data_IF_153943119258
#
_entry.id   IF_153943119258
#
_cell.length_a   1.000
_cell.length_b   1.000
_cell.length_c   1.000
_cell.angle_alpha   90.00
_cell.angle_beta   90.00
_cell.angle_gamma   90.00
#
_symmetry.space_group_name_H-M   'P 1'
#
loop_
_entity.id
_entity.type
_entity.pdbx_description
1 polymer ?
#
# COMPACT_ATOMS: atom_id res chain seq x y z
N UNK A 1 -24.16 -0.14 12.94
CA UNK A 1 -23.05 0.12 12.52
C UNK A 1 -22.52 -0.95 13.01
N UNK A 2 -21.69 -1.63 12.00
CA UNK A 2 -20.80 -2.52 12.53
C UNK A 2 -19.57 -1.89 12.22
N UNK A 3 -19.09 -2.07 13.87
CA UNK A 3 -17.54 -1.78 14.18
C UNK A 3 -16.64 -2.73 13.61
N UNK A 4 -16.19 -2.36 12.32
CA UNK A 4 -14.92 -3.10 11.89
C UNK A 4 -13.82 -3.18 12.84
N UNK A 5 -13.58 -4.31 13.69
CA UNK A 5 -12.34 -4.32 14.43
C UNK A 5 -10.88 -3.88 13.74
N UNK A 6 -10.23 -3.00 14.41
CA UNK A 6 -8.99 -3.42 14.10
C UNK A 6 -8.26 -4.27 14.19
N UNK A 7 -8.11 -4.80 12.72
CA UNK A 7 -6.87 -5.93 13.79
C UNK A 7 -5.84 -5.03 14.20
N UNK A 8 -5.76 -5.44 15.70
CA UNK A 8 -4.41 -5.16 16.57
C UNK A 8 -3.32 -5.60 15.89
N UNK A 9 -3.06 -6.84 15.11
CA UNK A 9 -1.77 -6.97 14.85
C UNK A 9 -1.34 -6.35 13.52
N UNK A 10 -1.83 -5.72 13.03
CA UNK A 10 -1.76 -4.16 12.03
C UNK A 10 -1.26 -2.83 12.88
N UNK A 11 -1.56 -2.49 13.53
CA UNK A 11 -0.52 -1.25 14.46
C UNK A 11 0.55 -1.66 15.13
N UNK A 12 0.94 -2.70 15.08
CA UNK A 12 2.02 -3.68 15.82
C UNK A 12 3.16 -3.71 14.53
N UNK A 13 2.83 -3.38 13.61
CA UNK A 13 3.54 -3.83 12.25
C UNK A 13 4.32 -2.18 12.09
N UNK A 14 4.18 -1.33 12.12
CA UNK A 14 5.34 0.35 12.47
C UNK A 14 6.65 -0.51 12.88
N UNK A 15 6.29 -0.69 13.96
CA UNK A 15 8.05 -1.52 14.39
C UNK A 15 8.32 -2.96 14.03
N UNK A 16 8.00 -3.54 13.03
CA UNK A 16 8.52 -4.24 12.51
C UNK A 16 9.69 -4.23 11.40
N UNK A 17 10.55 -4.85 11.31
CA UNK A 17 11.40 -4.68 9.59
C UNK A 17 10.55 -5.03 8.08
N UNK A 18 11.13 -3.72 7.77
CA UNK A 18 10.31 -3.12 6.26
C UNK A 18 9.65 -4.75 5.40
N UNK A 19 10.32 -5.94 4.97
CA UNK A 19 10.11 -7.06 4.62
C UNK A 19 8.80 -7.72 5.29
N UNK A 20 8.90 -7.95 7.09
CA UNK A 20 7.80 -8.43 7.16
C UNK A 20 6.91 -7.74 7.35
N UNK A 21 6.68 -6.25 7.41
CA UNK A 21 5.60 -5.68 7.21
C UNK A 21 4.73 -5.61 6.16
N UNK A 22 5.68 -5.65 4.51
CA UNK A 22 5.20 -5.99 3.40
C UNK A 22 4.15 -7.36 3.72
N UNK A 23 4.82 -8.24 3.69
CA UNK A 23 4.30 -9.57 3.42
C UNK A 23 2.95 -9.71 4.41
N UNK A 24 3.17 -9.20 5.53
CA UNK A 24 2.31 -9.49 6.85
C UNK A 24 0.70 -8.17 6.14
N UNK A 25 0.93 -6.80 5.93
CA UNK A 25 0.08 -6.47 5.07
C UNK A 25 -0.26 -6.71 3.72
N UNK A 26 0.28 -7.59 2.27
CA UNK A 26 0.13 -8.13 1.36
C UNK A 26 -1.04 -9.37 2.39
N UNK A 27 -0.60 -9.81 2.83
CA UNK A 27 -1.52 -11.60 3.49
C UNK A 27 -3.17 -10.99 4.16
N UNK A 28 -3.15 -9.33 4.73
CA UNK A 28 -4.00 -8.82 5.32
C UNK A 28 -5.32 -8.32 4.34
N UNK A 29 -4.74 -8.23 3.16
CA UNK A 29 -5.69 -7.77 2.09
C UNK A 29 -6.67 -8.74 1.87
N UNK A 30 -7.79 -8.74 1.48
CA UNK A 30 -9.03 -9.43 0.89
C UNK A 30 -8.61 -9.64 -0.50
N UNK A 31 -8.97 -10.55 -1.07
CA UNK A 31 -8.96 -10.69 -2.32
C UNK A 31 -9.25 -9.81 -3.65
N UNK A 32 -10.11 -9.26 -2.98
CA UNK A 32 -10.15 -8.41 -3.80
C UNK A 32 -9.46 -6.95 -3.87
N UNK A 33 -9.35 -6.21 -2.89
CA UNK A 33 -8.44 -5.51 -2.48
C UNK A 33 -6.85 -6.19 -3.33
N UNK A 34 -6.16 -6.86 -3.53
CA UNK A 34 -4.91 -7.84 -3.84
C UNK A 34 -5.70 -7.66 -5.32
N UNK A 35 -6.72 -8.24 -5.79
CA UNK A 35 -6.95 -7.90 -7.52
C UNK A 35 -7.11 -5.96 -7.92
N UNK A 36 -7.35 -5.48 -7.32
CA UNK A 36 -7.66 -4.05 -7.44
C UNK A 36 -5.76 -3.61 -7.73
N UNK A 37 -5.05 -4.08 -6.72
CA UNK A 37 -3.69 -3.46 -6.09
C UNK A 37 -2.95 -3.82 -7.54
N UNK A 38 -3.14 -5.35 -8.06
CA UNK A 38 -2.61 -5.72 -9.06
C UNK A 38 -2.75 -5.01 -10.05
N UNK A 39 -3.72 -4.70 -10.38
CA UNK A 39 -4.48 -4.00 -11.62
C UNK A 39 -4.12 -2.93 -12.04
N UNK A 40 -4.09 -2.37 -10.57
CA UNK A 40 -3.10 -1.04 -11.03
C UNK A 40 -2.21 -0.42 -11.00
N UNK A 41 -1.10 -1.71 -10.63
CA UNK A 41 0.68 -1.75 -10.70
C UNK A 41 0.45 -2.31 -11.70
N UNK A 42 -0.65 -2.68 -12.55
CA UNK A 42 -0.03 -3.28 -14.38
C UNK A 42 -0.33 -2.17 -14.89
N UNK A 43 -1.55 -1.24 -14.41
CA UNK A 43 -1.66 -0.19 -15.43
C UNK A 43 -0.86 1.08 -15.49
N UNK A 44 -0.06 1.28 -14.40
CA UNK A 44 0.89 2.20 -14.37
C UNK A 44 2.53 1.61 -14.82
N UNK A 45 2.82 0.22 -15.69
CA UNK A 45 3.73 -0.44 -15.73
C UNK A 45 4.12 0.27 -17.04
N UNK A 46 4.72 1.35 -17.08
CA UNK A 46 5.95 1.72 -17.95
C UNK A 46 6.59 0.84 -18.87
N UNK A 47 7.46 0.68 -18.06
CA UNK A 47 8.75 -0.40 -18.44
C UNK A 47 8.76 -1.49 -18.42
N UNK A 48 7.47 -2.04 -17.78
CA UNK A 48 6.91 -3.68 -17.69
C UNK A 48 7.61 -4.05 -16.89
N UNK A 49 8.55 -4.30 -15.94
CA UNK A 49 8.58 -4.62 -15.11
C UNK A 49 7.64 -5.14 -13.92
N UNK A 50 6.86 -4.63 -13.20
CA UNK A 50 5.70 -5.34 -12.63
C UNK A 50 4.94 -6.61 -13.36
N UNK A 51 4.84 -6.26 -14.32
CA UNK A 51 4.26 -7.74 -15.55
C UNK A 51 5.13 -8.75 -15.71
N UNK A 52 6.46 -8.53 -15.71
CA UNK A 52 7.40 -9.43 -15.60
C UNK A 52 7.59 -10.36 -14.78
N UNK A 53 7.80 -9.19 -13.57
CA UNK A 53 7.85 -9.65 -11.99
C UNK A 53 6.76 -10.65 -11.71
N UNK A 54 5.73 -10.34 -11.81
CA UNK A 54 4.54 -11.00 -11.33
C UNK A 54 4.03 -12.37 -12.07
N UNK A 55 4.67 -12.26 -13.55
CA UNK A 55 4.71 -13.42 -14.42
C UNK A 55 5.27 -14.70 -13.62
N UNK A 56 6.88 -14.40 -13.26
CA UNK A 56 8.13 -15.25 -12.95
C UNK A 56 7.31 -15.41 -11.38
N UNK A 57 7.37 -14.72 -10.46
CA UNK A 57 6.62 -14.77 -9.06
C UNK A 57 5.41 -16.00 -9.23
N UNK A 58 3.86 -15.71 -10.34
CA UNK A 58 2.96 -16.48 -10.41
C UNK A 58 3.88 -17.66 -11.00
N UNK A 59 4.99 -18.11 -12.16
CA UNK A 59 5.35 -19.58 -12.17
C UNK A 59 6.07 -19.76 -11.28
N UNK A 60 6.72 -19.28 -10.47
CA UNK A 60 7.50 -20.45 -9.36
C UNK A 60 6.32 -20.50 -8.38
N UNK A 61 5.86 -19.75 -7.99
CA UNK A 61 4.75 -20.17 -7.02
C UNK A 61 3.40 -21.48 -7.41
N UNK A 62 3.27 -21.65 -8.13
CA UNK A 62 2.47 -22.53 -9.65
C UNK A 62 3.41 -23.91 -9.91
N UNK A 63 5.14 -23.87 -9.83
CA UNK A 63 5.67 -24.68 -10.73
C UNK A 63 5.20 -24.99 -11.64
N UNK A 64 5.12 -23.62 -12.64
CA UNK A 64 4.81 -23.38 -14.26
C UNK A 64 6.04 -23.31 -14.71
N UNK A 65 6.32 -23.59 -16.21
CA UNK A 65 7.55 -22.99 -16.90
C UNK A 65 7.25 -21.44 -17.03
N UNK A 66 8.17 -21.11 -16.86
CA UNK A 66 7.51 -19.12 -17.21
C UNK A 66 6.84 -18.61 -18.67
N UNK A 67 7.62 -19.38 -19.84
CA UNK A 67 7.09 -19.32 -21.26
C UNK A 67 5.15 -19.61 -21.08
N UNK A 68 5.17 -20.88 -20.55
CA UNK A 68 3.51 -20.54 -20.18
C UNK A 68 3.00 -19.55 -19.49
N UNK A 69 3.35 -19.36 -18.26
CA UNK A 69 2.75 -17.92 -17.92
C UNK A 69 2.88 -16.42 -18.71
N UNK A 70 3.92 -16.66 -19.29
CA UNK A 70 4.18 -15.44 -20.31
C UNK A 70 3.03 -15.54 -21.49
N UNK A 71 2.29 -16.32 -21.98
CA UNK A 71 1.34 -16.34 -22.48
C UNK A 71 0.07 -15.80 -21.89
N UNK A 72 -0.21 -15.78 -20.69
CA UNK A 72 -1.01 -15.74 -20.16
C UNK A 72 -1.91 -14.80 -20.53
N UNK A 73 -3.28 -14.63 -20.59
CA UNK A 73 -3.98 -12.92 -20.75
C UNK A 73 -3.75 -12.38 -19.47
N UNK A 74 -3.84 -11.03 -19.35
CA UNK A 74 -3.22 -9.89 -18.50
C UNK A 74 -4.52 -9.96 -17.39
N UNK A 75 -6.03 -10.67 -17.63
CA UNK A 75 -6.73 -10.64 -16.69
C UNK A 75 -6.76 -12.10 -15.69
N UNK A 76 -6.18 -13.28 -16.56
CA UNK A 76 -5.98 -14.21 -15.60
C UNK A 76 -4.70 -14.51 -15.23
N UNK A 77 -3.47 -13.54 -15.26
CA UNK A 77 -2.01 -13.72 -14.44
C UNK A 77 -2.29 -12.31 -13.15
N UNK A 78 -3.74 -11.52 -13.09
CA UNK A 78 -3.78 -10.56 -11.89
C UNK A 78 -4.97 -11.75 -10.81
N UNK A 79 -5.70 -12.75 -11.50
CA UNK A 79 -6.55 -13.21 -10.86
C UNK A 79 -5.93 -14.61 -10.11
N UNK A 80 -4.58 -14.92 -10.54
CA UNK A 80 -3.88 -16.17 -10.49
C UNK A 80 -2.63 -15.25 -9.33
N UNK A 81 -2.40 -13.97 -9.79
CA UNK A 81 -1.62 -13.37 -8.81
C UNK A 81 -2.07 -13.11 -7.42
N UNK A 82 -3.21 -12.52 -7.09
CA UNK A 82 -4.03 -12.52 -6.12
C UNK A 82 -4.11 -13.64 -5.52
N UNK A 83 -4.27 -14.58 -5.81
CA UNK A 83 -4.31 -15.97 -5.00
C UNK A 83 -3.52 -16.59 -4.59
N UNK A 84 -2.00 -16.69 -5.21
CA UNK A 84 -0.87 -17.45 -4.65
C UNK A 84 0.25 -16.97 -4.18
N UNK A 85 0.83 -17.30 -3.04
CA UNK A 85 2.13 -16.65 -2.43
C UNK A 85 2.60 -16.14 -3.47
N UNK A 86 2.82 -14.71 -3.02
CA UNK A 86 4.09 -13.90 -3.75
C UNK A 86 5.06 -13.39 -2.58
N UNK A 87 6.37 -13.94 -2.66
CA UNK A 87 7.45 -13.20 -1.59
C UNK A 87 7.98 -12.03 -2.19
N UNK A 88 8.00 -11.62 -3.34
CA UNK A 88 8.52 -10.59 -3.57
C UNK A 88 8.57 -9.32 -3.21
N UNK A 89 9.25 -8.99 -2.46
CA UNK A 89 8.92 -7.66 -1.25
C UNK A 89 9.06 -6.01 -1.76
N UNK A 90 9.61 -6.22 -3.32
CA UNK A 90 9.47 -5.10 -4.31
C UNK A 90 8.15 -5.22 -4.81
N UNK A 91 8.35 -6.43 -4.96
CA UNK A 91 6.88 -6.25 -6.22
C UNK A 91 5.60 -6.36 -5.15
N UNK A 92 5.62 -6.31 -4.03
CA UNK A 92 4.49 -6.53 -2.82
C UNK A 92 4.27 -4.97 -2.57
N UNK A 93 5.69 -4.24 -2.47
CA UNK A 93 5.34 -3.39 -2.08
C UNK A 93 5.18 -2.22 -2.93
N UNK A 94 5.40 -2.14 -4.45
CA UNK A 94 4.63 -1.84 -5.54
C UNK A 94 3.13 -1.73 -5.30
N UNK A 95 2.94 -2.98 -5.12
CA UNK A 95 1.02 -3.01 -5.29
C UNK A 95 0.35 -2.65 -3.77
N UNK A 96 1.44 -2.50 -2.98
CA UNK A 96 0.77 -1.83 -2.29
C UNK A 96 0.51 -0.58 -1.92
N UNK A 97 1.15 0.55 -2.51
CA UNK A 97 1.36 2.21 -3.24
C UNK A 97 0.61 1.95 -4.14
N UNK A 98 0.22 1.11 -5.23
CA UNK A 98 -0.23 1.11 -6.41
C UNK A 98 -2.00 1.15 -5.71
N UNK A 99 -2.51 0.30 -4.31
CA UNK A 99 -3.72 -0.07 -4.17
C UNK A 99 -4.57 1.34 -3.82
N UNK A 100 -3.59 2.27 -3.27
CA UNK A 100 -4.00 3.43 -2.76
C UNK A 100 -3.88 4.48 -3.59
N UNK A 101 -3.16 4.54 -4.38
CA UNK A 101 -3.04 5.50 -5.33
C UNK A 101 -4.23 4.55 -7.02
N UNK A 102 -4.84 3.62 -6.91
CA UNK A 102 -5.98 3.07 -7.97
C UNK A 102 -6.94 3.36 -7.04
N UNK A 103 -7.15 3.09 -5.15
CA UNK A 103 -8.31 2.93 -5.24
C UNK A 103 -8.56 3.62 -3.73
N UNK A 104 -7.95 4.92 -3.28
CA UNK A 104 -8.13 5.59 -2.07
C UNK A 104 -7.29 6.93 -2.50
N UNK A 105 -7.36 7.39 -3.54
CA UNK A 105 -7.05 8.81 -3.71
C UNK A 105 -7.65 9.76 -3.23
N UNK A 106 -9.16 9.96 -2.58
CA UNK A 106 -9.74 11.15 -1.88
C UNK A 106 -9.33 10.75 -0.48
N UNK A 107 -8.85 9.64 -0.11
CA UNK A 107 -8.05 9.60 1.48
C UNK A 107 -6.44 9.76 1.33
N UNK A 108 -5.78 10.04 0.62
CA UNK A 108 -4.28 10.01 -0.15
C UNK A 108 -4.56 11.61 0.39
N UNK A 109 -5.33 12.27 -0.44
CA UNK A 109 -5.52 13.46 -0.57
C UNK A 109 -6.23 14.12 0.37
N UNK A 110 -7.09 13.96 1.21
CA UNK A 110 -7.84 15.09 2.38
C UNK A 110 -5.98 14.58 3.49
N UNK A 111 -5.60 13.37 3.57
CA UNK A 111 -4.30 13.46 4.55
C UNK A 111 -3.21 14.31 4.04
N UNK A 112 -2.54 14.49 2.98
CA UNK A 112 -1.79 15.61 2.18
C UNK A 112 -2.42 16.89 2.77
N UNK A 113 -3.48 17.32 2.06
CA UNK A 113 -4.35 18.61 2.79
C UNK A 113 -3.65 18.72 4.08
N UNK A 114 -4.05 17.78 5.00
CA UNK A 114 -4.45 17.86 6.22
C UNK A 114 -2.68 18.50 6.82
N UNK A 115 -1.41 17.90 6.59
CA UNK A 115 -0.57 17.79 6.75
C UNK A 115 0.29 19.15 6.01
N UNK A 116 -0.62 19.56 4.75
CA UNK A 116 0.31 20.70 4.15
C UNK A 116 1.35 20.60 2.77
N UNK A 117 1.56 18.86 2.46
CA UNK A 117 2.10 18.31 1.74
C UNK A 117 1.19 18.90 0.68
N UNK A 118 1.68 19.47 -0.56
CA UNK A 118 1.71 19.82 -1.76
C UNK A 118 1.68 18.44 -2.47
N UNK A 119 0.68 18.00 -3.47
CA UNK A 119 0.19 16.72 -4.00
C UNK A 119 -0.33 17.00 -5.39
N UNK A 120 -0.67 16.22 -6.35
CA UNK A 120 -1.57 16.17 -7.55
C UNK A 120 -2.53 15.18 -7.14
N UNK A 121 -3.75 14.99 -6.65
CA UNK A 121 -4.66 13.80 -6.56
C UNK A 121 -4.07 12.82 -5.63
N UNK A 122 -3.50 13.48 -4.45
CA UNK A 122 -3.04 12.20 -3.57
C UNK A 122 -1.75 11.67 -4.23
N UNK A 123 -1.22 12.06 -5.39
CA UNK A 123 0.14 11.66 -5.22
C UNK A 123 1.18 12.96 -5.06
N UNK A 124 1.75 12.66 -4.04
CA UNK A 124 3.05 13.66 -3.79
C UNK A 124 4.07 14.30 -5.01
N UNK A 125 3.89 15.28 -4.73
CA UNK A 125 4.83 15.95 -6.00
C UNK A 125 6.23 16.70 -5.07
N UNK A 126 7.28 15.59 -5.08
CA UNK A 126 8.58 15.76 -4.82
C UNK A 126 9.15 17.19 -5.54
N UNK A 127 8.86 17.31 -6.31
CA UNK A 127 9.79 18.22 -7.28
C UNK A 127 9.14 19.68 -6.48
N UNK A 128 8.12 20.14 -6.36
CA UNK A 128 7.02 21.10 -5.56
C UNK A 128 7.37 21.21 -4.29
N UNK A 129 7.67 20.19 -3.36
CA UNK A 129 6.95 20.28 -2.32
C UNK A 129 8.64 20.39 -1.08
N UNK A 130 9.92 19.75 -2.01
CA UNK A 130 11.40 19.91 -1.08
C UNK A 130 10.62 18.96 0.14
N UNK A 131 11.92 18.97 0.84
CA UNK A 131 12.07 18.14 2.02
C UNK A 131 10.97 18.33 2.55
N UNK A 132 10.27 17.01 2.67
CA UNK A 132 8.84 17.18 3.42
C UNK A 132 9.27 16.93 5.24
N UNK A 133 8.66 18.29 5.88
CA UNK A 133 8.41 17.96 7.18
C UNK A 133 7.25 18.79 7.82
N UNK A 134 6.82 17.91 8.32
CA UNK A 134 5.31 17.33 9.11
C UNK A 134 5.23 17.75 10.39
N UNK A 135 4.99 18.78 11.56
CA UNK A 135 4.98 19.08 12.67
C UNK A 135 3.45 18.03 13.05
N UNK A 136 4.25 17.15 14.10
CA UNK A 136 3.78 16.07 15.06
C UNK A 136 2.35 16.53 15.12
N UNK A 137 2.17 17.28 15.79
CA UNK A 137 0.71 17.78 15.92
C UNK A 137 -0.47 18.16 15.17
N UNK A 138 0.34 18.98 14.07
CA UNK A 138 -0.47 18.84 12.59
C UNK A 138 -0.72 17.34 11.76
N UNK A 139 0.26 16.60 12.02
CA UNK A 139 0.20 14.86 11.39
C UNK A 139 -0.84 14.30 12.21
N UNK A 140 -1.06 14.64 13.64
CA UNK A 140 -1.98 13.72 14.64
C UNK A 140 -3.05 14.62 14.17
N UNK A 141 -3.41 15.27 14.22
CA UNK A 141 -4.59 15.92 13.57
C UNK A 141 -5.36 16.00 12.33
N UNK A 142 -4.40 15.78 11.45
CA UNK A 142 -4.88 15.20 10.37
C UNK A 142 -5.38 13.77 9.96
N UNK A 143 -4.41 12.39 10.72
CA UNK A 143 -4.67 11.27 11.10
C UNK A 143 -5.61 10.86 11.84
N UNK A 144 -6.16 11.45 12.51
CA UNK A 144 -7.48 11.51 13.38
C UNK A 144 -9.11 11.93 12.47
N UNK A 145 -8.56 13.21 11.88
CA UNK A 145 -9.97 13.44 10.81
C UNK A 145 -10.03 12.29 9.94
N UNK A 146 -9.14 11.95 9.47
CA UNK A 146 -8.77 10.96 8.32
C UNK A 146 -9.96 9.26 9.12
N UNK A 147 -9.34 9.22 10.14
CA UNK A 147 -10.18 7.88 10.57
C UNK A 147 -11.21 8.12 11.54
N UNK A 148 -12.07 9.52 11.39
CA UNK A 148 -13.07 10.13 11.57
C UNK A 148 -14.14 9.93 9.79
N UNK A 149 -13.53 9.50 8.51
CA UNK A 149 -13.97 10.04 7.24
C UNK A 149 -13.71 8.46 6.57
N UNK A 150 -12.80 7.71 6.91
CA UNK A 150 -12.99 6.54 5.75
C UNK A 150 -12.49 5.54 7.16
N UNK A 151 -12.57 4.15 6.40
CA UNK A 151 -12.59 3.10 7.02
C UNK A 151 -11.13 3.06 7.72
N UNK A 152 -10.99 2.19 8.94
CA UNK A 152 -9.95 2.68 9.95
C UNK A 152 -8.82 1.69 9.53
N UNK A 153 -8.88 0.24 8.70
CA UNK A 153 -8.03 -0.33 8.33
C UNK A 153 -7.24 0.17 6.95
N UNK A 154 -8.24 1.13 6.48
CA UNK A 154 -7.54 1.82 4.81
C UNK A 154 -6.62 2.73 5.50
N UNK A 155 -6.86 3.39 6.36
CA UNK A 155 -5.81 5.08 7.28
C UNK A 155 -4.77 4.11 7.86
N UNK A 156 -4.91 2.69 8.86
CA UNK A 156 -3.65 1.70 8.91
C UNK A 156 -3.09 1.44 8.22
N UNK A 157 -3.65 0.67 7.02
CA UNK A 157 -2.89 0.20 5.45
C UNK A 157 -1.85 1.03 5.12
N UNK A 158 -2.43 2.56 4.92
CA UNK A 158 -2.06 3.85 4.12
C UNK A 158 -0.93 3.99 5.00
N UNK A 159 -1.13 4.79 6.08
CA UNK A 159 0.01 4.74 7.09
C UNK A 159 1.16 3.95 7.11
N UNK A 160 1.38 2.49 7.06
CA UNK A 160 1.75 1.86 7.24
C UNK A 160 2.66 1.52 5.79
N UNK A 161 1.89 1.99 4.77
CA UNK A 161 2.18 2.11 3.18
C UNK A 161 3.44 3.23 3.11
N UNK A 162 3.00 4.12 4.23
CA UNK A 162 4.36 5.43 3.87
C UNK A 162 5.34 5.22 4.78
N UNK A 163 5.33 4.82 5.70
CA UNK A 163 6.66 4.36 6.32
C UNK A 163 6.85 3.33 5.67
N UNK A 164 6.48 2.40 4.68
CA UNK A 164 7.38 1.65 3.85
C UNK A 164 8.32 2.74 2.59
N UNK A 165 7.86 3.41 2.39
CA UNK A 165 8.47 4.38 1.49
C UNK A 165 9.39 5.27 1.83
N UNK A 166 8.84 6.25 3.30
CA UNK A 166 9.89 7.00 3.66
C UNK A 166 9.72 6.61 5.63
N UNK A 167 10.54 6.10 5.89
CA UNK A 167 10.29 6.42 7.39
C UNK A 167 10.50 7.05 8.19
N UNK A 168 11.15 8.17 7.54
CA UNK A 168 12.23 9.06 8.28
C UNK A 168 10.99 9.89 7.99
N UNK A 169 10.55 10.62 6.93
CA UNK A 169 9.21 11.97 6.94
C UNK A 169 7.86 11.03 7.83
N UNK A 170 7.53 9.97 7.35
CA UNK A 170 6.78 9.66 8.27
C UNK A 170 6.57 8.86 9.79
N UNK A 171 7.39 9.16 10.40
CA UNK A 171 7.55 8.50 11.96
C UNK A 171 6.91 8.94 12.69
N UNK A 172 6.46 10.25 12.31
CA UNK A 172 4.96 10.70 13.39
C UNK A 172 3.68 9.84 13.13
N UNK A 173 3.52 8.88 12.32
CA UNK A 173 2.38 8.12 12.45
C UNK A 173 2.55 7.11 13.20
N UNK A 174 3.93 6.67 13.70
CA UNK A 174 3.86 5.22 14.34
C UNK A 174 3.33 5.65 15.77
N UNK A 175 3.57 6.75 16.05
CA UNK A 175 2.43 6.76 17.61
C UNK A 175 1.39 6.63 17.61
N UNK A 176 0.78 7.43 16.48
CA UNK A 176 -0.41 7.72 16.33
C UNK A 176 -1.29 5.52 15.94
N UNK A 177 -0.45 5.08 15.29
CA UNK A 177 -0.64 3.72 15.09
C UNK A 177 -0.49 3.08 16.47
N UNK A 178 0.57 3.00 17.23
CA UNK A 178 0.41 2.43 18.50
C UNK A 178 -0.86 2.55 19.40
N UNK A 179 -1.25 3.78 19.23
CA UNK A 179 -2.63 4.13 19.81
C UNK A 179 -3.74 3.99 19.75
N UNK A 180 -3.33 3.11 18.54
CA UNK A 180 -4.95 2.24 17.89
C UNK A 180 -4.65 0.83 18.17
N UNK A 181 -3.61 0.26 18.57
CA UNK A 181 -3.47 -1.20 18.26
C UNK A 181 -3.38 -1.42 20.54
#
# INVERSE_FOLDING_TARGET
MPTTSLRPALAALAAAPQSTTVRKLWKALTAEERTAAITAAMADDENGWVKATTRAAVAGAIKFRPQTVATWPKQKLIAEAARVPIDDVQLLSAFLVDLHLGTRRPMMAAFLDGVGVKHDDGRIDTEASGPITVPPERLRAAADDLAGRFPLDEVVTYFLTLLLQDAETWSGTIDWLESRG
#
